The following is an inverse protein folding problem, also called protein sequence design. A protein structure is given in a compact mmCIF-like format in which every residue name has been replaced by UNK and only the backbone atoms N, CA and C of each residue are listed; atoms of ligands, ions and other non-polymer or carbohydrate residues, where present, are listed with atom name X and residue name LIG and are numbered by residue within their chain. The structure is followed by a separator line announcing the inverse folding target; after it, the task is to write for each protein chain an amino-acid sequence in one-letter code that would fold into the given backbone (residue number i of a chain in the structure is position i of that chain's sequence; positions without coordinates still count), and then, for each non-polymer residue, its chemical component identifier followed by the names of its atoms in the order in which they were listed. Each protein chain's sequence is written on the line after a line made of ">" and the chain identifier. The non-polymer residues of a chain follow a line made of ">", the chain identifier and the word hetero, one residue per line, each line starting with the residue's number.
data_IF_103790806422
#
_entry.id   IF_103790806422
#
_cell.length_a   1.000
_cell.length_b   1.000
_cell.length_c   1.000
_cell.angle_alpha   90.00
_cell.angle_beta   90.00
_cell.angle_gamma   90.00
#
_symmetry.space_group_name_H-M   'P 1'
#
loop_
_entity.id
_entity.type
_entity.pdbx_description
1 polymer ?
#
# COMPACT_ATOMS: atom_id res chain seq x y z
N UNK A 1 -21.75 -25.33 -35.61
CA UNK A 1 -21.42 -25.92 -33.97
C UNK A 1 -20.02 -25.83 -33.92
N UNK A 2 -19.65 -25.28 -33.20
CA UNK A 2 -18.55 -25.52 -31.73
C UNK A 2 -17.42 -26.23 -32.25
N UNK A 3 -15.89 -25.39 -31.75
CA UNK A 3 -15.11 -25.10 -31.13
C UNK A 3 -13.96 -24.94 -31.76
N UNK A 4 -13.19 -23.27 -31.21
CA UNK A 4 -11.89 -23.27 -31.04
C UNK A 4 -11.50 -21.74 -30.62
N UNK A 5 -12.29 -21.53 -29.79
CA UNK A 5 -11.63 -20.47 -28.74
C UNK A 5 -10.93 -20.98 -27.52
N UNK A 6 -9.83 -21.41 -27.30
CA UNK A 6 -8.96 -21.75 -26.46
C UNK A 6 -7.59 -21.26 -26.53
N UNK A 7 -6.60 -20.57 -26.57
CA UNK A 7 -5.46 -20.27 -26.49
C UNK A 7 -4.87 -18.92 -26.58
N UNK A 8 -6.10 -18.02 -25.92
CA UNK A 8 -5.41 -16.35 -25.77
C UNK A 8 -6.09 -16.14 -24.43
N UNK A 9 -5.52 -17.05 -23.75
CA UNK A 9 -6.09 -16.84 -21.80
C UNK A 9 -4.52 -16.85 -20.59
N UNK A 10 -3.94 -17.25 -21.17
CA UNK A 10 -1.96 -17.59 -20.79
C UNK A 10 -1.03 -16.58 -20.83
N UNK A 11 -1.25 -15.45 -20.98
CA UNK A 11 -0.48 -14.10 -21.60
C UNK A 11 -0.81 -13.07 -20.98
N UNK A 12 -1.81 -13.02 -20.04
CA UNK A 12 -2.10 -11.47 -19.56
C UNK A 12 -1.83 -11.50 -18.14
N UNK A 13 -1.04 -12.60 -17.76
CA UNK A 13 -0.84 -12.22 -16.16
C UNK A 13 0.47 -11.63 -15.81
N UNK A 14 1.44 -11.27 -16.63
CA UNK A 14 3.10 -11.28 -16.78
C UNK A 14 2.86 -9.41 -17.07
N UNK A 15 2.22 -8.24 -17.18
CA UNK A 15 2.03 -7.18 -17.94
C UNK A 15 1.63 -5.85 -17.44
N UNK A 16 1.20 -6.43 -16.14
CA UNK A 16 1.04 -5.33 -15.23
C UNK A 16 1.93 -4.79 -14.53
N UNK A 17 3.01 -5.64 -14.21
CA UNK A 17 4.09 -5.19 -13.03
C UNK A 17 5.24 -3.92 -13.77
N UNK A 18 5.52 -4.32 -14.94
CA UNK A 18 7.12 -4.04 -15.36
C UNK A 18 7.00 -2.21 -16.22
N UNK A 19 5.96 -1.78 -16.43
CA UNK A 19 5.86 -0.32 -16.75
C UNK A 19 5.34 0.63 -15.80
N UNK A 20 5.40 0.15 -14.34
CA UNK A 20 5.54 1.16 -13.26
C UNK A 20 6.76 1.43 -12.65
N UNK A 21 7.60 0.27 -12.97
CA UNK A 21 9.02 -0.03 -11.88
C UNK A 21 9.87 1.31 -13.40
N UNK A 22 9.52 0.60 -14.54
CA UNK A 22 10.32 1.14 -15.88
C UNK A 22 10.20 2.60 -15.74
N UNK A 23 9.01 3.18 -15.59
CA UNK A 23 8.49 4.72 -15.62
C UNK A 23 9.33 5.43 -14.27
N UNK A 24 9.53 4.48 -13.18
CA UNK A 24 9.90 5.45 -12.07
C UNK A 24 11.50 5.15 -12.03
N UNK A 25 12.01 4.43 -12.69
CA UNK A 25 13.21 3.97 -13.12
C UNK A 25 13.70 4.92 -13.54
N UNK A 26 13.11 5.41 -14.79
CA UNK A 26 13.79 6.76 -15.78
C UNK A 26 13.57 8.36 -15.12
N UNK A 27 12.62 7.99 -13.92
CA UNK A 27 12.61 9.58 -13.28
C UNK A 27 13.53 9.52 -12.24
N UNK A 28 14.24 8.79 -12.04
CA UNK A 28 15.31 8.37 -11.09
C UNK A 28 16.37 8.77 -11.58
N UNK A 29 17.02 7.83 -12.88
CA UNK A 29 17.98 8.04 -13.48
C UNK A 29 18.37 9.09 -14.72
N UNK A 30 17.57 9.19 -15.18
CA UNK A 30 17.14 10.16 -16.12
C UNK A 30 17.48 11.92 -15.15
N UNK A 31 18.37 13.07 -15.97
CA UNK A 31 19.36 13.70 -15.46
C UNK A 31 18.83 14.96 -16.18
N UNK A 32 17.97 16.24 -16.10
CA UNK A 32 18.14 16.95 -16.74
C UNK A 32 18.20 18.71 -15.85
N UNK A 33 18.55 19.13 -17.36
CA UNK A 33 19.05 20.83 -16.93
C UNK A 33 18.22 21.70 -17.85
N UNK A 34 17.12 22.28 -17.03
CA UNK A 34 16.17 23.17 -17.63
C UNK A 34 15.98 24.64 -17.09
N UNK A 35 15.65 25.32 -17.85
CA UNK A 35 15.42 26.82 -17.82
C UNK A 35 13.81 27.18 -18.20
N UNK A 36 13.29 27.54 -16.93
CA UNK A 36 12.09 27.79 -17.48
C UNK A 36 11.53 29.48 -17.18
N UNK A 37 11.97 30.20 -18.36
CA UNK A 37 11.50 31.67 -17.58
C UNK A 37 10.13 31.95 -18.40
N UNK A 38 8.97 31.87 -17.30
CA UNK A 38 8.04 32.58 -17.51
C UNK A 38 7.38 31.58 -18.52
N UNK A 39 6.88 30.03 -18.09
CA UNK A 39 6.42 29.74 -18.90
C UNK A 39 5.15 28.65 -18.25
N UNK A 40 4.41 28.78 -18.90
CA UNK A 40 2.81 27.72 -18.65
C UNK A 40 3.22 26.19 -18.05
N UNK A 41 2.43 25.89 -17.38
CA UNK A 41 2.32 24.25 -16.75
C UNK A 41 2.58 23.47 -17.84
N UNK A 42 1.45 23.56 -18.53
CA UNK A 42 0.92 22.51 -19.62
C UNK A 42 2.70 22.51 -20.64
N UNK A 43 3.20 23.72 -21.10
CA UNK A 43 4.34 23.57 -21.77
C UNK A 43 5.27 23.76 -21.22
N UNK A 44 5.36 23.52 -19.74
CA UNK A 44 6.53 22.67 -18.93
C UNK A 44 6.45 21.34 -19.03
N UNK A 45 5.04 20.63 -18.81
CA UNK A 45 5.05 19.36 -18.94
C UNK A 45 5.33 18.99 -20.40
N UNK A 46 5.11 19.51 -21.44
CA UNK A 46 5.35 18.96 -22.63
C UNK A 46 6.47 18.45 -22.96
N UNK A 47 7.37 19.62 -22.58
CA UNK A 47 8.63 19.54 -22.55
C UNK A 47 9.62 18.63 -21.85
N UNK A 48 8.72 18.15 -20.64
CA UNK A 48 8.96 16.87 -19.89
C UNK A 48 8.98 16.21 -20.98
N UNK A 49 7.88 15.85 -21.45
CA UNK A 49 7.10 14.59 -22.19
C UNK A 49 7.98 14.57 -23.16
N UNK A 50 8.66 15.42 -24.03
CA UNK A 50 9.15 14.96 -25.06
C UNK A 50 10.76 14.89 -24.91
N UNK A 51 11.69 15.40 -23.66
CA UNK A 51 13.05 15.28 -23.21
C UNK A 51 12.78 13.65 -22.92
N UNK A 52 11.65 13.37 -21.99
CA UNK A 52 11.59 12.23 -20.84
C UNK A 52 11.36 10.83 -21.63
N UNK A 53 10.39 11.00 -22.92
CA UNK A 53 9.62 10.14 -23.92
C UNK A 53 8.65 9.35 -22.48
N UNK A 54 8.27 9.87 -21.60
CA UNK A 54 7.15 9.59 -20.31
C UNK A 54 5.96 10.22 -20.31
N UNK A 55 4.79 9.00 -20.75
CA UNK A 55 3.86 9.91 -20.89
C UNK A 55 2.91 10.61 -19.60
N UNK A 56 3.06 11.56 -19.79
CA UNK A 56 2.07 12.66 -18.67
C UNK A 56 1.31 13.21 -19.05
N UNK A 57 -0.16 12.89 -18.23
CA UNK A 57 -1.33 13.58 -18.48
C UNK A 57 -1.67 14.53 -17.29
N UNK A 58 -2.13 15.61 -17.95
CA UNK A 58 -2.77 16.83 -16.75
C UNK A 58 -4.19 16.57 -16.65
N UNK A 59 -4.71 15.86 -15.35
CA UNK A 59 -6.09 16.01 -15.24
C UNK A 59 -6.54 17.77 -15.29
N UNK A 60 -7.97 18.32 -15.87
CA UNK A 60 -8.87 19.43 -16.41
C UNK A 60 -8.79 19.86 -14.64
N UNK A 61 -9.14 18.98 -13.46
CA UNK A 61 -9.31 19.93 -12.45
C UNK A 61 -7.74 20.42 -11.85
N UNK A 62 -6.96 19.83 -12.69
CA UNK A 62 -5.45 20.32 -12.31
C UNK A 62 -5.14 21.44 -12.66
N UNK A 63 -5.74 21.42 -13.98
CA UNK A 63 -5.38 22.63 -14.83
C UNK A 63 -6.42 24.11 -14.13
N UNK A 64 -6.94 23.79 -13.68
CA UNK A 64 -8.63 24.90 -12.96
C UNK A 64 -7.76 25.77 -12.25
N UNK A 65 -6.93 24.94 -11.34
CA UNK A 65 -6.20 25.59 -9.89
C UNK A 65 -4.90 26.62 -10.41
N UNK A 66 -4.07 26.14 -11.15
CA UNK A 66 -2.85 26.45 -11.82
C UNK A 66 -2.51 26.78 -13.09
N UNK A 67 -3.43 26.45 -14.06
CA UNK A 67 -2.91 26.39 -15.78
C UNK A 67 -2.76 27.68 -16.11
N UNK A 68 -3.03 28.29 -15.73
CA UNK A 68 -2.18 29.94 -15.95
C UNK A 68 -0.89 30.41 -15.30
N UNK A 69 -0.51 29.80 -14.22
CA UNK A 69 0.08 30.45 -13.39
C UNK A 69 1.82 30.60 -14.10
N UNK A 70 2.43 31.34 -14.47
CA UNK A 70 3.80 31.13 -14.59
C UNK A 70 4.84 30.48 -14.26
N UNK A 71 5.61 29.56 -14.90
CA UNK A 71 6.69 29.12 -13.87
C UNK A 71 8.24 29.34 -14.03
N UNK A 72 8.74 30.04 -13.60
CA UNK A 72 9.93 30.68 -13.25
C UNK A 72 10.74 29.03 -12.60
N UNK A 73 11.61 28.29 -13.32
CA UNK A 73 12.26 27.31 -12.64
C UNK A 73 13.54 26.94 -13.36
N UNK A 74 14.70 27.29 -12.54
CA UNK A 74 16.07 27.43 -12.95
C UNK A 74 16.87 25.85 -12.19
N UNK A 75 17.07 24.81 -12.98
CA UNK A 75 17.31 23.65 -12.02
C UNK A 75 18.65 22.90 -13.27
N UNK A 76 19.99 22.32 -12.48
CA UNK A 76 21.39 21.95 -13.00
C UNK A 76 21.14 20.64 -12.66
N UNK A 77 21.19 19.33 -13.45
CA UNK A 77 21.61 18.33 -12.98
C UNK A 77 20.80 17.70 -12.00
N UNK A 78 19.95 17.74 -12.30
CA UNK A 78 18.32 16.96 -11.46
C UNK A 78 17.79 16.12 -12.33
N UNK A 79 17.59 14.82 -11.18
CA UNK A 79 16.23 13.97 -11.53
C UNK A 79 15.39 14.37 -11.95
N UNK A 80 14.28 13.93 -13.01
CA UNK A 80 13.11 14.26 -13.96
C UNK A 80 12.00 14.25 -12.66
N UNK A 81 12.22 13.25 -11.12
CA UNK A 81 11.71 13.46 -10.32
C UNK A 81 11.87 14.49 -9.24
N UNK A 82 12.81 15.02 -9.12
CA UNK A 82 13.04 15.96 -8.29
C UNK A 82 12.36 17.32 -8.86
N UNK A 83 12.67 17.00 -10.35
CA UNK A 83 12.43 18.47 -10.99
C UNK A 83 10.57 18.23 -10.81
N UNK A 84 10.07 17.29 -11.10
CA UNK A 84 8.29 17.31 -11.35
C UNK A 84 8.38 17.60 -9.92
N UNK A 85 9.00 17.12 -8.66
CA UNK A 85 8.50 17.67 -7.24
C UNK A 85 8.72 18.98 -7.04
N UNK A 86 9.23 19.85 -7.29
CA UNK A 86 9.80 21.21 -7.54
C UNK A 86 8.88 21.63 -8.06
N UNK A 87 8.60 21.88 -9.51
CA UNK A 87 7.21 22.53 -10.34
C UNK A 87 6.13 22.23 -9.67
N UNK A 88 5.79 20.68 -9.04
CA UNK A 88 4.41 20.61 -8.61
C UNK A 88 4.12 20.89 -6.93
N UNK A 89 4.81 20.74 -6.31
CA UNK A 89 5.11 21.12 -5.05
C UNK A 89 5.10 22.36 -4.30
N UNK A 90 5.49 23.26 -5.47
CA UNK A 90 4.73 25.02 -4.69
C UNK A 90 3.48 25.17 -5.51
N UNK A 91 3.08 24.17 -5.71
CA UNK A 91 1.39 24.43 -6.32
C UNK A 91 0.69 23.83 -5.62
N UNK A 92 0.80 22.80 -4.80
CA UNK A 92 0.43 21.09 -3.97
C UNK A 92 -0.46 20.55 -5.34
N UNK A 93 0.14 20.12 -6.33
CA UNK A 93 0.10 19.92 -7.56
C UNK A 93 0.52 18.07 -6.87
N UNK A 94 0.48 16.82 -7.27
CA UNK A 94 1.09 15.99 -7.01
C UNK A 94 1.05 14.83 -8.45
N UNK A 95 1.86 13.99 -8.60
CA UNK A 95 1.99 13.07 -9.50
C UNK A 95 1.47 11.53 -8.81
N UNK A 96 0.67 10.72 -9.64
CA UNK A 96 0.61 9.80 -9.44
C UNK A 96 0.30 8.93 -10.79
N UNK A 97 1.39 7.26 -10.97
CA UNK A 97 1.18 6.75 -11.86
C UNK A 97 -0.37 5.98 -11.97
N UNK A 98 -1.29 5.62 -12.56
CA UNK A 98 -2.25 5.02 -13.64
C UNK A 98 -2.36 4.99 -14.89
N UNK A 99 -2.90 3.87 -14.76
CA UNK A 99 -3.10 3.07 -16.44
C UNK A 99 -1.90 3.37 -17.64
N UNK A 100 -0.45 2.83 -17.12
CA UNK A 100 0.44 3.35 -18.14
C UNK A 100 1.12 4.80 -18.10
N UNK A 101 0.82 5.57 -17.45
CA UNK A 101 0.69 6.78 -17.58
C UNK A 101 0.92 7.25 -16.21
N UNK A 102 2.04 8.76 -16.21
CA UNK A 102 2.18 9.73 -14.89
C UNK A 102 0.68 10.68 -15.08
N UNK A 103 0.17 10.41 -14.52
CA UNK A 103 -1.20 11.81 -14.12
C UNK A 103 -0.84 12.61 -13.27
N UNK A 104 -0.75 13.96 -13.31
CA UNK A 104 -0.55 14.88 -12.77
C UNK A 104 -1.94 15.41 -11.68
N UNK A 105 -2.07 15.39 -10.80
CA UNK A 105 -3.44 15.89 -10.14
C UNK A 105 -3.61 16.41 -8.89
N UNK A 106 -4.14 17.03 -7.85
CA UNK A 106 -4.30 18.20 -6.95
C UNK A 106 -4.17 17.46 -5.62
N UNK A 107 -3.39 17.66 -4.85
CA UNK A 107 -3.49 16.45 -3.44
C UNK A 107 -4.77 16.26 -2.94
N UNK A 108 -5.76 16.86 -2.87
CA UNK A 108 -7.04 16.65 -2.14
C UNK A 108 -7.93 15.83 -3.10
N UNK A 109 -7.59 15.13 -4.20
CA UNK A 109 -7.80 14.06 -5.28
C UNK A 109 -7.32 12.66 -4.78
N UNK A 110 -6.08 13.33 -4.58
CA UNK A 110 -5.01 11.78 -4.19
C UNK A 110 -5.70 11.03 -2.72
N UNK A 111 -6.31 11.86 -1.76
CA UNK A 111 -6.88 11.56 -0.51
C UNK A 111 -8.52 10.81 -0.71
N UNK A 112 -8.76 11.75 -1.71
CA UNK A 112 -10.28 10.87 -2.09
C UNK A 112 -10.18 9.49 -3.10
N UNK A 113 -8.65 9.36 -3.85
CA UNK A 113 -8.94 7.71 -4.44
C UNK A 113 -8.52 6.60 -3.42
N UNK A 114 -9.42 6.54 -2.89
CA UNK A 114 -9.09 5.36 -1.95
C UNK A 114 -9.29 3.85 -2.86
N UNK A 115 -8.37 2.94 -2.20
CA UNK A 115 -8.31 1.51 -3.03
C UNK A 115 -8.55 0.69 -1.58
N UNK A 116 -8.83 -0.86 -2.15
CA UNK A 116 -9.28 -1.57 -1.57
C UNK A 116 -8.19 -2.90 -1.64
N UNK A 117 -7.54 -3.42 -0.77
CA UNK A 117 -6.14 -3.96 -0.81
C UNK A 117 -6.69 -5.21 0.10
N UNK A 118 -6.49 -6.38 0.37
CA UNK A 118 -6.67 -7.20 1.32
C UNK A 118 -4.77 -7.78 1.61
N UNK A 119 -5.13 -8.03 2.85
CA UNK A 119 -3.36 -8.82 3.65
C UNK A 119 -4.12 -9.72 4.56
N UNK A 120 -3.27 -10.97 4.63
CA UNK A 120 -2.91 -11.97 5.16
C UNK A 120 -2.96 -11.91 6.32
N UNK A 121 -3.11 -11.84 7.81
CA UNK A 121 -2.52 -11.67 9.01
C UNK A 121 -2.60 -13.01 10.03
N UNK A 122 -2.98 -14.08 9.30
CA UNK A 122 -3.35 -14.96 10.22
C UNK A 122 -1.92 -15.90 10.79
N UNK A 123 -0.80 -15.59 10.30
CA UNK A 123 -0.06 -15.72 11.33
C UNK A 123 0.51 -14.92 12.72
N UNK A 124 0.00 -13.58 12.73
CA UNK A 124 0.01 -12.67 13.50
C UNK A 124 -0.90 -12.91 14.76
N UNK A 125 -1.96 -13.76 14.66
CA UNK A 125 -2.80 -14.02 15.59
C UNK A 125 -2.50 -15.34 16.22
N UNK A 126 -1.37 -16.00 15.64
CA UNK A 126 -0.90 -17.55 16.34
C UNK A 126 0.04 -16.98 18.08
N UNK A 127 -0.31 -16.80 18.75
CA UNK A 127 0.59 -16.83 20.21
C UNK A 127 0.91 -18.16 20.21
N UNK A 128 2.60 -18.14 20.69
CA UNK A 128 3.39 -19.46 21.00
C UNK A 128 2.37 -19.55 22.64
N UNK A 129 1.90 -20.86 22.26
CA UNK A 129 1.05 -21.73 23.53
C UNK A 129 1.85 -21.97 24.13
N UNK A 130 2.34 -22.10 25.78
CA UNK A 130 2.90 -22.68 26.61
C UNK A 130 1.92 -24.00 26.73
N UNK A 131 2.72 -25.24 26.31
CA UNK A 131 2.14 -26.46 26.24
C UNK A 131 2.41 -27.17 27.71
N UNK A 132 1.21 -27.31 28.13
CA UNK A 132 0.68 -27.74 29.83
C UNK A 132 1.39 -29.02 29.99
N UNK A 133 2.20 -29.67 30.90
CA UNK A 133 2.48 -30.99 30.95
C UNK A 133 1.18 -31.55 31.15
N UNK A 134 1.48 -33.05 31.26
CA UNK A 134 0.12 -33.64 31.48
C UNK A 134 0.43 -33.66 33.31
N UNK A 135 -0.74 -33.73 33.92
CA UNK A 135 -0.74 -34.05 35.28
C UNK A 135 -0.65 -35.50 35.71
N UNK A 136 -0.01 -36.04 36.24
CA UNK A 136 0.32 -37.14 36.69
C UNK A 136 -0.07 -36.92 38.13
N UNK A 137 -1.31 -37.99 38.65
CA UNK A 137 -1.77 -38.19 40.02
C UNK A 137 -1.64 -39.74 40.27
N UNK A 138 -0.90 -39.68 41.19
CA UNK A 138 -0.76 -41.48 42.23
C UNK A 138 -2.49 -41.80 43.06
N UNK A 139 -3.31 -42.77 42.71
CA UNK A 139 -4.21 -42.43 43.82
C UNK A 139 -3.83 -43.72 44.57
N UNK A 140 -3.94 -43.40 45.86
CA UNK A 140 -3.95 -44.15 46.78
C UNK A 140 -4.80 -45.40 46.90
N UNK A 141 -3.73 -46.77 47.30
CA UNK A 141 -4.44 -47.79 47.05
C UNK A 141 -5.76 -48.08 47.75
N UNK A 142 -6.23 -47.45 48.56
CA UNK A 142 -7.67 -47.79 49.32
C UNK A 142 -9.07 -47.25 48.56
N UNK A 143 -8.93 -46.37 47.09
CA UNK A 143 -9.76 -45.93 45.94
C UNK A 143 -9.99 -47.21 44.93
N UNK A 144 -10.99 -47.40 44.42
CA UNK A 144 -11.59 -48.97 43.82
C UNK A 144 -10.21 -48.96 42.38
N UNK A 145 -9.47 -48.42 41.95
CA UNK A 145 -8.65 -48.44 41.02
C UNK A 145 -7.47 -48.04 41.29
N UNK A 146 -6.30 -48.93 41.55
CA UNK A 146 -5.05 -48.49 42.11
C UNK A 146 -4.45 -48.23 40.75
N UNK A 147 -4.03 -47.29 40.36
CA UNK A 147 -3.01 -46.68 39.00
C UNK A 147 -2.80 -45.60 39.19
N UNK A 148 -2.14 -44.99 37.94
CA UNK A 148 -1.88 -43.51 37.66
C UNK A 148 -2.70 -42.89 36.73
N UNK A 149 -3.02 -41.66 37.19
CA UNK A 149 -4.50 -41.03 36.25
C UNK A 149 -3.33 -39.96 35.66
N UNK A 150 -3.58 -40.04 33.80
CA UNK A 150 -3.41 -38.46 33.59
C UNK A 150 -4.25 -37.79 33.13
N UNK A 151 -3.92 -36.67 33.11
CA UNK A 151 -4.92 -35.21 33.28
C UNK A 151 -4.06 -35.00 32.39
N UNK A 152 -4.71 -34.54 30.83
CA UNK A 152 -4.73 -33.32 29.86
C UNK A 152 -5.80 -32.56 30.05
N UNK A 153 -5.14 -31.16 30.75
CA UNK A 153 -5.73 -30.13 30.51
C UNK A 153 -5.98 -29.81 28.96
N UNK A 154 -7.35 -29.15 29.21
CA UNK A 154 -7.90 -28.59 27.34
C UNK A 154 -7.55 -26.92 27.60
N UNK A 155 -7.01 -26.75 26.59
CA UNK A 155 -6.21 -25.53 26.53
C UNK A 155 -7.29 -24.88 25.80
N UNK A 156 -7.42 -23.57 25.87
CA UNK A 156 -8.08 -22.43 25.74
C UNK A 156 -7.30 -21.96 24.30
N UNK A 157 -7.60 -22.02 23.36
CA UNK A 157 -7.13 -21.58 21.89
C UNK A 157 -7.01 -19.78 22.58
N UNK A 158 -6.08 -19.27 22.91
CA UNK A 158 -5.75 -18.32 23.42
C UNK A 158 -5.47 -17.27 21.49
N UNK A 159 -6.37 -17.00 20.81
CA UNK A 159 -6.35 -16.28 19.79
C UNK A 159 -5.94 -14.79 20.38
N UNK A 160 -5.39 -13.71 20.04
CA UNK A 160 -5.22 -12.61 19.75
C UNK A 160 -6.61 -11.94 19.77
N UNK A 161 -7.04 -10.87 20.08
CA UNK A 161 -8.36 -10.34 19.98
C UNK A 161 -8.11 -9.62 18.65
N UNK A 162 -8.98 -9.78 17.81
CA UNK A 162 -9.26 -8.88 16.54
C UNK A 162 -8.95 -7.63 16.46
N UNK A 163 -9.97 -6.77 17.69
CA UNK A 163 -9.73 -5.82 18.21
C UNK A 163 -8.79 -5.19 18.72
N UNK A 164 -7.58 -5.98 18.77
CA UNK A 164 -6.39 -5.42 19.55
C UNK A 164 -5.40 -5.29 18.21
N UNK A 165 -5.44 -5.96 17.07
CA UNK A 165 -4.73 -5.93 15.75
C UNK A 165 -4.98 -4.84 14.95
N UNK A 166 -6.48 -4.43 15.08
CA UNK A 166 -7.06 -3.13 14.12
C UNK A 166 -6.56 -2.11 15.19
N UNK A 167 -6.76 -1.83 16.33
CA UNK A 167 -6.28 -0.84 16.83
C UNK A 167 -4.96 -0.76 16.74
N UNK A 168 -3.84 -1.18 17.12
CA UNK A 168 -2.36 -1.88 16.53
C UNK A 168 -2.28 -0.97 15.16
N UNK A 169 -2.88 -1.22 14.15
CA UNK A 169 -2.77 -1.25 13.18
C UNK A 169 -3.23 0.50 12.98
N UNK A 170 -4.26 0.88 13.36
CA UNK A 170 -4.69 2.46 13.71
C UNK A 170 -4.38 2.86 14.06
N UNK A 171 -3.41 2.76 15.07
CA UNK A 171 -1.96 4.04 16.08
C UNK A 171 -1.17 4.07 14.86
N UNK A 172 -0.61 2.93 14.18
CA UNK A 172 0.57 3.12 13.30
C UNK A 172 0.49 3.48 12.24
N UNK A 173 -0.77 3.71 11.65
CA UNK A 173 -0.24 4.06 10.23
C UNK A 173 -1.49 5.20 10.34
N UNK A 174 -1.24 5.78 8.94
CA UNK A 174 -2.41 6.59 8.61
C UNK A 174 -2.71 7.80 9.67
N UNK A 175 -2.38 8.26 10.87
CA UNK A 175 -2.67 9.24 11.44
C UNK A 175 -3.93 9.71 11.69
N UNK A 176 -4.54 11.32 11.38
CA UNK A 176 -5.76 11.69 11.30
C UNK A 176 -6.15 11.25 10.17
N UNK A 177 -5.79 10.28 8.73
CA UNK A 177 -6.42 10.39 7.96
C UNK A 177 -7.93 9.03 8.42
N UNK A 178 -7.66 7.99 8.81
CA UNK A 178 -8.53 7.37 9.33
C UNK A 178 -9.56 8.01 9.91
N UNK A 179 -9.65 9.39 10.46
CA UNK A 179 -10.71 9.82 10.64
C UNK A 179 -11.61 11.00 9.74
N UNK A 180 -10.91 11.54 8.88
CA UNK A 180 -11.11 12.08 8.10
C UNK A 180 -11.20 12.42 6.15
N UNK A 181 -11.00 10.60 6.15
CA UNK A 181 -11.82 10.38 5.21
C UNK A 181 -12.75 9.18 5.41
N UNK A 182 -14.33 9.98 4.97
CA UNK A 182 -15.71 8.73 5.18
C UNK A 182 -15.67 7.66 4.34
N UNK A 183 -14.27 7.32 3.22
CA UNK A 183 -14.40 6.09 2.52
C UNK A 183 -12.88 4.81 3.21
N UNK A 184 -12.13 5.63 4.10
CA UNK A 184 -11.60 4.68 5.03
C UNK A 184 -12.28 3.38 5.55
N UNK A 185 -12.16 1.93 5.46
CA UNK A 185 -12.74 1.08 5.89
C UNK A 185 -11.50 0.41 6.81
N UNK A 186 -11.65 -0.42 7.61
CA UNK A 186 -10.70 -1.54 8.01
C UNK A 186 -11.44 -2.47 8.90
N UNK A 187 -11.52 -3.41 8.44
CA UNK A 187 -12.51 -4.72 8.67
C UNK A 187 -11.33 -5.90 8.72
N UNK A 188 -11.48 -6.78 10.20
CA UNK A 188 -10.56 -7.95 10.22
C UNK A 188 -11.50 -8.98 9.94
N UNK A 189 -11.42 -10.25 9.06
CA UNK A 189 -12.58 -11.01 8.76
C UNK A 189 -11.67 -12.82 8.81
N UNK A 190 -11.80 -13.19 9.47
CA UNK A 190 -10.84 -14.70 9.60
C UNK A 190 -9.62 -14.61 9.42
N UNK A 191 -9.02 -14.23 9.95
CA UNK A 191 -7.31 -14.13 9.56
C UNK A 191 -7.23 -12.89 9.01
N UNK A 192 -8.17 -12.65 7.83
CA UNK A 192 -7.90 -11.59 6.31
C UNK A 192 -8.06 -9.98 7.38
N UNK A 193 -7.30 -9.06 6.71
CA UNK A 193 -7.58 -7.78 6.61
C UNK A 193 -8.31 -7.05 5.25
N UNK A 194 -8.88 -6.43 5.25
CA UNK A 194 -10.06 -5.82 3.96
C UNK A 194 -9.49 -4.45 4.26
N UNK A 195 -8.48 -3.60 3.91
CA UNK A 195 -8.44 -2.32 4.12
C UNK A 195 -8.60 -1.69 3.13
N UNK A 196 -9.68 -0.64 3.14
CA UNK A 196 -10.25 0.36 1.81
C UNK A 196 -9.38 2.11 2.54
N UNK A 197 -8.29 1.98 1.96
CA UNK A 197 -7.29 3.08 2.03
C UNK A 197 -6.45 4.06 0.73
N UNK A 198 -5.97 5.53 0.76
CA UNK A 198 -5.20 5.83 -0.25
C UNK A 198 -3.97 4.87 -0.33
N UNK A 199 -3.27 4.72 -1.53
CA UNK A 199 -2.61 4.29 -1.70
C UNK A 199 -1.05 4.27 -0.88
N UNK A 200 -1.05 5.62 -0.52
CA UNK A 200 0.36 5.50 0.56
C UNK A 200 0.21 4.81 2.17
N UNK A 201 -0.92 5.22 2.46
CA UNK A 201 -1.47 3.90 3.71
C UNK A 201 -1.24 2.96 3.24
N UNK A 202 -1.48 2.56 2.73
CA UNK A 202 -1.87 0.87 2.24
C UNK A 202 -0.14 0.05 2.19
N UNK A 203 0.73 1.21 1.78
CA UNK A 203 1.89 0.57 1.78
C UNK A 203 2.72 0.99 2.86
N UNK A 204 2.00 2.13 3.88
CA UNK A 204 2.63 1.76 5.30
C UNK A 204 2.21 0.54 6.33
N UNK A 205 0.92 0.55 5.99
CA UNK A 205 0.42 -1.25 6.64
C UNK A 205 1.19 -2.37 5.82
N UNK A 206 1.74 -2.38 4.54
CA UNK A 206 2.22 -3.40 4.02
C UNK A 206 3.37 -3.12 4.76
N UNK A 207 4.08 -2.52 4.85
CA UNK A 207 5.58 -2.20 5.51
C UNK A 207 5.04 -2.60 6.44
N UNK A 208 4.66 -1.84 7.56
CA UNK A 208 4.06 -2.79 9.24
C UNK A 208 3.64 -4.51 9.61
N UNK A 209 3.06 -4.66 8.66
CA UNK A 209 2.66 -6.24 8.37
C UNK A 209 4.02 -7.29 8.13
N UNK A 210 4.98 -6.48 7.41
CA UNK A 210 5.80 -7.16 6.78
C UNK A 210 7.55 -6.81 8.09
N UNK A 211 7.16 -6.27 8.38
CA UNK A 211 8.30 -6.05 9.64
C UNK A 211 7.62 -6.84 10.99
N UNK A 212 6.12 -6.70 11.16
CA UNK A 212 6.12 -7.78 12.44
C UNK A 212 5.92 -9.04 11.77
N UNK A 213 5.63 -9.69 10.63
CA UNK A 213 6.10 -11.04 10.41
C UNK A 213 7.37 -11.71 10.11
N UNK A 214 8.29 -10.86 10.46
CA UNK A 214 9.69 -11.03 9.70
C UNK A 214 10.14 -11.28 11.59
N UNK A 215 9.58 -11.16 12.82
CA UNK A 215 9.91 -11.12 14.20
C UNK A 215 9.02 -12.84 14.86
N UNK A 216 8.33 -13.21 14.02
CA UNK A 216 8.16 -13.95 14.02
C UNK A 216 9.08 -15.49 14.14
#
# INVERSE_FOLDING_TARGET
>A
MKTMAAILAMTALAWAGDGREDAVRKLETMRVTVDFENVKLPEAIDYLRDVTGLNLVILPKAMEKDGETNIRLKVKDLSVKSVLKLLLGSRGLTTSYRDGALVILPKEELQDSTSMRLFDVRALQVKIQDFAGPTVELTSPSSKKPGVVLGFPEEPKTQLPDEFLLDMIKANTGGGSWDSNPKAALNLNNGTLVVTQTPGVLREIDNLLNMLGQYQ
#
